data_IF_154410873455
#
_entry.id   IF_154410873455
#
_cell.length_a   1.000
_cell.length_b   1.000
_cell.length_c   1.000
_cell.angle_alpha   90.00
_cell.angle_beta   90.00
_cell.angle_gamma   90.00
#
_symmetry.space_group_name_H-M   'P 1'
#
loop_
_entity.id
_entity.type
_entity.pdbx_description
1 polymer ?
#
# COMPACT_ATOMS: atom_id res chain seq x y z
N UNK A 1 24.21 -1.56 -13.21
CA UNK A 1 23.02 -0.52 -12.63
C UNK A 1 21.98 -1.07 -12.11
N UNK A 2 21.42 0.06 -10.64
CA UNK A 2 20.74 -0.69 -9.98
C UNK A 2 19.14 -0.35 -11.01
N UNK A 3 18.52 -1.42 -11.65
CA UNK A 3 17.15 -1.19 -12.33
C UNK A 3 16.04 -0.52 -11.32
N UNK A 4 15.52 0.40 -11.48
CA UNK A 4 14.55 0.50 -10.63
C UNK A 4 13.18 0.10 -10.74
N UNK A 5 13.20 -0.41 -9.84
CA UNK A 5 11.44 -1.66 -10.14
C UNK A 5 10.17 -0.82 -10.67
N UNK A 6 10.48 0.51 -10.17
CA UNK A 6 9.33 1.28 -10.83
C UNK A 6 9.31 1.80 -12.09
N UNK A 7 10.73 2.16 -12.21
CA UNK A 7 10.76 2.25 -13.95
C UNK A 7 10.50 1.03 -14.66
N UNK A 8 11.25 -0.30 -14.62
CA UNK A 8 11.10 -1.15 -15.29
C UNK A 8 9.26 -1.73 -15.14
N UNK A 9 8.49 -1.20 -14.07
CA UNK A 9 7.21 -1.86 -14.30
C UNK A 9 6.29 -0.51 -15.20
N UNK A 10 6.77 0.33 -15.16
CA UNK A 10 6.27 1.39 -16.27
C UNK A 10 6.60 1.10 -17.57
N UNK A 11 7.76 0.47 -17.76
CA UNK A 11 8.57 0.22 -19.27
C UNK A 11 7.88 -1.31 -19.48
N UNK A 12 7.55 -1.83 -18.54
CA UNK A 12 6.60 -3.33 -18.86
C UNK A 12 5.16 -2.70 -19.61
N UNK A 13 5.01 -2.27 -18.10
CA UNK A 13 3.08 -1.77 -19.13
C UNK A 13 2.68 -1.37 -19.95
N UNK A 14 3.86 -0.24 -20.86
CA UNK A 14 3.95 0.37 -21.61
C UNK A 14 4.13 -0.17 -23.05
N UNK A 15 5.06 -1.55 -22.84
CA UNK A 15 5.15 -2.34 -23.56
C UNK A 15 3.88 -3.34 -23.99
N UNK A 16 2.89 -3.33 -23.14
CA UNK A 16 2.13 -3.93 -23.34
C UNK A 16 0.91 -3.20 -23.58
N UNK A 17 0.78 -2.10 -23.52
CA UNK A 17 -0.13 -1.05 -24.00
C UNK A 17 -1.34 -1.18 -23.28
N UNK A 18 -0.84 -1.07 -21.87
CA UNK A 18 -1.70 -0.94 -21.10
C UNK A 18 -1.59 0.38 -19.45
N UNK A 19 -1.68 0.85 -18.82
CA UNK A 19 -1.90 1.95 -17.66
C UNK A 19 -1.53 0.84 -16.68
N UNK A 20 -0.26 1.19 -15.77
CA UNK A 20 0.13 0.73 -13.99
C UNK A 20 -1.72 0.65 -14.05
N UNK A 21 -1.53 -0.11 -12.88
CA UNK A 21 -2.29 -0.36 -11.84
C UNK A 21 -1.57 -0.05 -10.26
N UNK A 22 -1.92 1.36 -9.62
CA UNK A 22 -1.33 2.10 -8.60
C UNK A 22 -2.46 1.35 -7.57
N UNK A 23 -2.26 0.15 -6.45
CA UNK A 23 -3.06 0.27 -5.15
C UNK A 23 -2.57 0.73 -4.59
N UNK A 24 -3.42 1.40 -3.22
CA UNK A 24 -3.09 1.84 -2.23
C UNK A 24 -4.05 1.06 -0.97
N UNK A 25 -2.99 0.50 -0.02
CA UNK A 25 -4.08 0.33 1.62
C UNK A 25 -3.33 0.99 2.77
N UNK A 26 -4.03 0.64 4.11
CA UNK A 26 -3.47 1.51 4.98
C UNK A 26 -2.53 0.10 6.04
N UNK A 27 -1.07 0.08 6.21
CA UNK A 27 -0.62 -1.05 6.97
C UNK A 27 -1.69 -0.92 8.22
N UNK A 28 -1.67 -2.28 9.11
CA UNK A 28 -2.29 -2.43 10.09
C UNK A 28 -4.03 -2.37 9.69
N UNK A 29 -4.45 -1.93 8.59
CA UNK A 29 -5.86 -1.80 8.98
C UNK A 29 -6.77 -3.16 8.22
N UNK A 30 -7.50 -3.62 8.53
CA UNK A 30 -8.28 -3.51 10.25
C UNK A 30 -7.13 -4.25 11.47
N UNK A 31 -6.41 -4.88 10.67
CA UNK A 31 -5.34 -5.27 11.67
C UNK A 31 -3.75 -5.94 10.94
N UNK A 32 -2.49 -5.84 11.26
CA UNK A 32 -1.32 -6.68 10.39
C UNK A 32 -1.46 -7.39 9.99
N UNK A 33 -2.33 -8.51 10.26
CA UNK A 33 -2.57 -10.15 9.40
C UNK A 33 -3.49 -9.98 8.39
N UNK A 34 -4.22 -9.11 8.55
CA UNK A 34 -5.30 -8.62 7.71
C UNK A 34 -4.79 -7.75 6.49
N UNK A 35 -4.12 -6.80 6.68
CA UNK A 35 -3.08 -5.94 6.04
C UNK A 35 -2.46 -6.84 5.01
N UNK A 36 -1.51 -7.48 5.48
CA UNK A 36 -0.84 -8.07 5.01
C UNK A 36 -1.09 -9.28 3.86
N UNK A 37 -2.49 -10.34 4.39
CA UNK A 37 -3.06 -10.63 3.68
C UNK A 37 -3.39 -10.39 2.24
N UNK A 38 -4.15 -8.81 1.82
CA UNK A 38 -4.70 -7.97 1.37
C UNK A 38 -3.32 -7.80 0.62
N UNK A 39 -2.30 -6.98 1.28
CA UNK A 39 -1.25 -7.20 -0.01
C UNK A 39 -0.68 -7.86 -0.78
N UNK A 40 -0.90 -9.20 -0.15
CA UNK A 40 -0.37 -10.00 -0.84
C UNK A 40 -1.38 -10.38 -2.10
N UNK A 41 -2.87 -10.36 -1.88
CA UNK A 41 -3.63 -9.99 -3.17
C UNK A 41 -3.88 -9.47 -3.72
N UNK A 42 -3.39 -8.15 -3.51
CA UNK A 42 -3.10 -7.25 -4.29
C UNK A 42 -1.88 -7.45 -5.38
N UNK A 43 -0.94 -8.13 -5.23
CA UNK A 43 0.11 -9.08 -5.64
C UNK A 43 -0.06 -10.11 -6.53
N UNK A 44 -1.16 -10.83 -6.33
CA UNK A 44 -1.58 -11.66 -6.89
C UNK A 44 -2.57 -11.58 -7.97
N UNK A 45 -3.28 -10.62 -7.90
CA UNK A 45 -4.27 -10.14 -8.70
C UNK A 45 -4.39 -8.88 -9.47
N UNK A 46 -3.06 -8.73 -9.99
CA UNK A 46 -2.45 -7.47 -10.64
C UNK A 46 -2.31 -6.42 -10.30
N UNK A 47 -2.03 -5.77 -8.98
CA UNK A 47 -1.30 -4.52 -8.97
C UNK A 47 0.04 -4.82 -9.35
N UNK A 48 0.33 -3.35 -9.95
CA UNK A 48 1.79 -3.35 -10.55
C UNK A 48 2.73 -2.52 -9.63
N UNK A 49 2.06 -1.80 -8.85
CA UNK A 49 2.29 -1.42 -7.58
C UNK A 49 1.71 -0.93 -6.27
N UNK A 50 2.18 -1.23 -4.55
CA UNK A 50 1.41 -1.42 -4.25
C UNK A 50 2.01 0.28 -3.50
N UNK A 51 1.26 0.65 -2.72
CA UNK A 51 1.36 1.76 -2.23
C UNK A 51 0.93 1.45 -0.59
N UNK A 52 2.11 1.28 0.40
CA UNK A 52 1.92 0.90 1.76
C UNK A 52 1.52 2.07 2.51
N UNK A 53 0.58 2.44 2.95
CA UNK A 53 0.41 3.66 3.84
C UNK A 53 0.82 3.22 5.31
N UNK A 54 1.91 4.06 6.21
CA UNK A 54 2.05 4.10 7.39
C UNK A 54 0.93 5.43 8.41
N UNK A 55 0.20 4.52 8.84
CA UNK A 55 -1.07 4.85 9.47
C UNK A 55 -0.01 6.58 10.39
N UNK A 56 -0.86 7.55 10.26
CA UNK A 56 -0.39 9.55 11.09
C UNK A 56 -1.51 9.63 11.80
N UNK A 57 -1.15 10.29 12.41
CA UNK A 57 -1.89 10.70 13.56
C UNK A 57 -3.11 11.88 13.36
N UNK A 58 -1.97 12.50 12.15
CA UNK A 58 -3.04 14.37 11.52
C UNK A 58 -3.11 13.99 10.07
N UNK A 59 -3.99 13.10 9.65
CA UNK A 59 -4.09 13.02 7.81
C UNK A 59 -4.68 13.93 7.14
N UNK A 60 -4.63 15.21 7.51
CA UNK A 60 -5.37 16.12 6.90
C UNK A 60 -5.09 16.00 5.35
N UNK A 61 -4.75 15.41 4.54
CA UNK A 61 -4.63 15.40 2.73
C UNK A 61 -6.09 14.17 2.36
N UNK A 62 -5.99 13.30 3.77
CA UNK A 62 -6.81 11.98 3.55
C UNK A 62 -8.32 12.47 3.18
N UNK A 63 -9.23 11.39 2.26
CA UNK A 63 -10.50 11.69 2.77
C UNK A 63 -11.06 10.83 3.74
N UNK A 64 -12.44 10.80 4.52
CA UNK A 64 -13.04 10.30 5.33
C UNK A 64 -12.51 8.50 5.24
N UNK A 65 -12.22 7.85 4.16
CA UNK A 65 -12.23 6.09 3.96
C UNK A 65 -10.70 6.46 4.52
N UNK A 66 -9.64 6.84 4.06
CA UNK A 66 -8.38 6.63 4.45
C UNK A 66 -7.85 7.34 5.91
N UNK A 67 -8.95 8.32 6.30
CA UNK A 67 -8.76 8.60 7.86
C UNK A 67 -9.25 7.55 8.65
N UNK A 68 -10.44 7.15 8.36
CA UNK A 68 -11.10 6.16 9.47
C UNK A 68 -9.99 4.55 8.92
N UNK A 69 -9.59 4.50 7.91
CA UNK A 69 -8.52 3.45 7.98
C UNK A 69 -7.26 3.27 8.78
N UNK A 70 -6.35 4.97 8.90
CA UNK A 70 -5.40 5.15 10.03
C UNK A 70 -5.87 5.26 11.20
N UNK A 71 -7.02 5.55 11.83
CA UNK A 71 -7.87 5.52 13.22
C UNK A 71 -7.70 4.28 13.73
N UNK A 72 -8.23 3.13 12.83
CA UNK A 72 -8.20 1.46 12.89
C UNK A 72 -7.00 1.24 13.30
N UNK A 73 -5.71 1.50 12.43
CA UNK A 73 -4.83 1.16 12.27
C UNK A 73 -4.22 1.62 13.67
N UNK A 74 -4.10 2.71 14.10
CA UNK A 74 -3.25 3.70 15.35
C UNK A 74 -4.17 3.02 16.47
N UNK A 75 -5.22 2.53 16.61
CA UNK A 75 -6.06 2.06 17.62
C UNK A 75 -5.12 0.47 18.32
N UNK A 76 -4.47 -0.32 16.79
CA UNK A 76 -3.84 -1.34 17.10
C UNK A 76 -2.83 -1.37 17.63
N UNK A 77 -2.13 -0.02 17.43
CA UNK A 77 -1.01 0.52 18.11
C UNK A 77 0.02 0.44 16.88
N UNK A 78 -0.55 0.04 15.35
CA UNK A 78 0.68 -0.11 14.21
C UNK A 78 1.57 1.10 14.15
N UNK A 79 2.89 0.91 14.15
CA UNK A 79 3.82 1.89 13.96
C UNK A 79 4.72 1.69 12.58
N UNK A 80 5.18 2.71 12.61
CA UNK A 80 6.20 2.95 11.22
C UNK A 80 7.54 1.28 11.39
N UNK A 81 7.82 0.44 11.96
CA UNK A 81 8.59 -1.00 12.43
C UNK A 81 7.28 -1.73 11.77
N UNK A 82 6.40 -1.64 11.84
CA UNK A 82 5.15 -2.85 11.64
C UNK A 82 5.05 -2.72 10.21
N UNK A 83 5.12 -1.48 9.80
CA UNK A 83 4.61 -1.06 8.60
C UNK A 83 6.05 -1.84 7.34
N UNK A 84 7.25 -1.39 8.19
CA UNK A 84 8.16 -2.06 6.72
C UNK A 84 8.45 -3.29 7.62
N UNK A 85 7.98 -4.09 8.40
CA UNK A 85 7.64 -5.67 8.25
C UNK A 85 6.87 -6.29 7.76
N UNK A 86 5.90 -5.80 7.13
CA UNK A 86 5.19 -6.33 6.08
C UNK A 86 5.56 -7.10 4.53
#
# INVERSE_FOLDING_TARGET
MPTSRITDTFAKASGESRAVLVSYLMAGDPDLETSFAAMCALRDNGADIIELGAPFTDPMADGASIQKAGLRALAHKTTLADTLAL
#
